data_IF_707860527437
#
_entry.id   IF_707860527437
#
_cell.length_a   1.000
_cell.length_b   1.000
_cell.length_c   1.000
_cell.angle_alpha   90.00
_cell.angle_beta   90.00
_cell.angle_gamma   90.00
#
_symmetry.space_group_name_H-M   'P 1'
#
loop_
_entity.id
_entity.type
_entity.pdbx_description
1 polymer ?
#
# COMPACT_ATOMS: atom_id res chain seq x y z
N UNK A 1 37.48 25.60 19.83
CA UNK A 1 38.47 26.40 19.56
C UNK A 1 39.27 25.05 19.14
N UNK A 2 39.10 24.89 17.50
CA UNK A 2 40.68 24.58 17.13
C UNK A 2 40.37 25.11 16.14
N UNK A 3 41.33 25.30 14.94
CA UNK A 3 41.51 26.00 14.51
C UNK A 3 42.61 25.28 13.30
N UNK A 4 42.48 25.21 11.96
CA UNK A 4 43.40 24.87 11.04
C UNK A 4 43.06 25.45 9.42
N UNK A 5 43.57 26.61 9.38
CA UNK A 5 43.62 27.27 8.16
C UNK A 5 44.17 26.52 6.74
N UNK A 6 43.69 25.87 5.85
CA UNK A 6 44.38 25.66 4.62
C UNK A 6 44.67 26.83 3.77
N UNK A 7 46.25 26.56 3.07
CA UNK A 7 47.35 27.31 3.11
C UNK A 7 46.72 27.39 1.37
N UNK A 8 47.07 28.73 0.46
CA UNK A 8 46.61 28.73 -0.69
C UNK A 8 47.76 28.28 -1.82
N UNK A 9 47.04 27.57 -3.06
CA UNK A 9 47.65 27.45 -4.28
C UNK A 9 48.23 28.67 -4.72
N UNK A 10 50.01 28.88 -4.69
CA UNK A 10 50.09 29.63 -5.49
C UNK A 10 49.94 29.18 -7.02
N UNK A 11 49.79 30.12 -8.53
CA UNK A 11 50.02 29.38 -9.55
C UNK A 11 51.66 30.10 -9.94
N UNK A 12 52.50 28.68 -10.44
CA UNK A 12 53.23 29.29 -11.16
C UNK A 12 53.23 29.30 -12.15
N UNK A 13 53.88 30.81 -13.12
CA UNK A 13 53.77 31.57 -14.28
C UNK A 13 54.95 30.70 -14.79
N UNK A 14 54.80 30.19 -16.16
CA UNK A 14 55.36 29.27 -17.10
C UNK A 14 55.06 30.64 -18.20
N UNK A 15 55.72 31.45 -18.43
CA UNK A 15 56.17 32.30 -19.53
C UNK A 15 57.18 31.48 -20.58
N UNK A 16 57.24 31.25 -21.68
CA UNK A 16 58.43 31.20 -22.46
C UNK A 16 57.62 30.82 -24.15
N UNK A 17 57.28 31.97 -24.76
CA UNK A 17 57.88 32.18 -25.64
C UNK A 17 57.89 30.92 -27.23
N UNK A 18 56.89 30.41 -28.09
CA UNK A 18 57.59 30.62 -29.23
C UNK A 18 56.19 31.19 -30.07
N UNK A 19 56.85 32.23 -30.73
CA UNK A 19 56.21 33.07 -32.22
C UNK A 19 56.53 31.75 -33.41
N UNK A 20 55.14 31.73 -33.99
CA UNK A 20 55.10 32.46 -35.56
C UNK A 20 54.34 32.71 -36.26
N UNK A 21 53.93 33.88 -36.59
CA UNK A 21 52.82 34.17 -37.87
C UNK A 21 52.87 32.92 -38.32
N UNK A 22 51.42 32.39 -38.86
CA UNK A 22 50.78 31.77 -39.77
C UNK A 22 49.50 31.89 -40.09
N UNK A 23 49.15 32.09 -41.24
CA UNK A 23 47.85 32.59 -42.10
C UNK A 23 46.75 31.61 -41.75
N UNK A 24 45.48 32.19 -41.51
CA UNK A 24 43.91 31.74 -41.54
C UNK A 24 43.99 30.49 -42.46
N UNK A 25 43.99 29.25 -41.84
CA UNK A 25 42.60 28.60 -42.34
C UNK A 25 41.94 27.61 -41.57
N UNK A 26 40.64 28.44 -41.83
CA UNK A 26 39.18 27.30 -41.63
C UNK A 26 38.85 26.69 -40.73
N UNK A 27 38.16 27.58 -39.32
CA UNK A 27 36.94 26.83 -38.45
C UNK A 27 36.28 25.94 -39.33
N UNK A 28 36.10 24.53 -39.78
CA UNK A 28 35.28 23.48 -39.78
C UNK A 28 34.37 23.35 -38.75
N UNK A 29 33.52 24.27 -39.70
CA UNK A 29 32.31 24.32 -38.75
C UNK A 29 31.28 22.48 -39.09
N UNK A 30 31.29 21.56 -38.26
CA UNK A 30 31.44 20.52 -38.56
C UNK A 30 29.43 20.96 -39.57
N UNK A 31 28.98 20.29 -40.25
CA UNK A 31 27.40 21.04 -40.24
C UNK A 31 26.43 20.35 -39.43
N UNK A 32 25.77 20.82 -38.22
CA UNK A 32 24.86 19.89 -37.75
C UNK A 32 23.63 19.87 -38.89
N UNK A 33 23.64 18.70 -39.34
CA UNK A 33 22.39 18.40 -39.96
C UNK A 33 21.29 18.10 -39.20
N UNK A 34 20.56 19.07 -38.60
CA UNK A 34 18.85 19.46 -38.11
C UNK A 34 18.31 17.85 -38.86
N UNK A 35 17.99 17.16 -38.46
CA UNK A 35 16.81 16.04 -38.89
C UNK A 35 15.67 16.48 -38.09
N UNK A 36 15.13 17.32 -38.84
CA UNK A 36 13.35 17.76 -38.15
C UNK A 36 12.79 16.81 -38.60
N UNK A 37 12.17 16.41 -37.32
CA UNK A 37 10.62 15.53 -37.12
C UNK A 37 9.59 15.66 -38.76
N UNK A 38 9.64 15.32 -39.65
CA UNK A 38 8.39 15.46 -40.53
C UNK A 38 6.97 15.47 -39.81
N UNK A 39 6.04 16.27 -40.19
CA UNK A 39 4.70 16.14 -39.93
C UNK A 39 4.08 14.80 -39.82
N UNK A 40 4.19 14.14 -40.83
CA UNK A 40 4.07 12.69 -41.09
C UNK A 40 4.18 12.15 -40.22
N UNK A 41 5.64 11.76 -39.32
CA UNK A 41 5.94 11.18 -38.43
C UNK A 41 5.00 11.70 -36.95
N UNK A 42 5.10 12.64 -36.65
CA UNK A 42 4.22 13.06 -35.30
C UNK A 42 2.91 12.61 -35.54
N UNK A 43 2.24 12.62 -36.70
CA UNK A 43 0.91 11.88 -37.29
C UNK A 43 0.61 10.57 -36.76
N UNK A 44 1.84 10.07 -37.35
CA UNK A 44 1.31 8.86 -36.97
C UNK A 44 1.72 7.83 -35.46
N UNK A 45 2.68 8.85 -35.16
CA UNK A 45 2.99 8.37 -33.53
C UNK A 45 1.67 8.78 -32.69
N UNK A 46 0.67 10.10 -32.84
CA UNK A 46 -0.26 10.58 -31.89
C UNK A 46 -1.31 9.84 -32.45
N UNK A 47 -1.70 9.28 -33.53
CA UNK A 47 -2.77 7.98 -34.16
C UNK A 47 -1.99 7.06 -33.53
N UNK A 48 -1.14 6.08 -33.59
CA UNK A 48 -0.93 4.88 -32.84
C UNK A 48 -1.02 4.86 -31.23
N UNK A 49 -0.71 6.25 -30.76
CA UNK A 49 -0.79 6.23 -28.89
C UNK A 49 -1.86 6.02 -28.83
N UNK A 50 -2.92 6.99 -29.28
CA UNK A 50 -4.31 6.99 -29.63
C UNK A 50 -5.45 5.15 -29.10
N UNK A 51 -4.41 4.35 -30.32
CA UNK A 51 -5.21 3.45 -30.75
C UNK A 51 -4.54 2.52 -29.57
N UNK A 52 -3.38 2.51 -28.99
CA UNK A 52 -2.51 1.61 -28.04
C UNK A 52 -3.46 2.44 -26.65
N UNK A 53 -3.26 3.54 -26.37
CA UNK A 53 -4.32 3.91 -25.24
C UNK A 53 -5.60 3.56 -24.47
N UNK A 54 -6.15 3.69 -26.08
CA UNK A 54 -7.62 2.62 -25.92
C UNK A 54 -7.76 1.24 -25.80
N UNK A 55 -6.69 0.40 -26.08
CA UNK A 55 -7.02 -1.15 -25.96
C UNK A 55 -6.42 -1.26 -24.46
N UNK A 56 -5.33 -0.15 -23.89
CA UNK A 56 -4.74 -0.35 -22.20
C UNK A 56 -6.13 -0.15 -21.68
N UNK A 57 -7.07 1.08 -21.69
CA UNK A 57 -8.24 1.09 -21.22
C UNK A 57 -9.24 0.25 -20.61
N UNK A 58 -9.58 -0.50 -22.20
CA UNK A 58 -10.57 -1.51 -21.56
C UNK A 58 -9.92 -2.48 -21.13
N UNK A 59 -8.41 -3.20 -21.18
CA UNK A 59 -7.45 -3.82 -20.43
C UNK A 59 -8.02 -3.85 -19.28
N UNK A 60 -7.86 -2.51 -18.46
CA UNK A 60 -8.05 -2.47 -16.82
C UNK A 60 -9.27 -2.51 -16.15
N UNK A 61 -9.64 -3.62 -15.78
CA UNK A 61 -10.76 -3.77 -14.73
C UNK A 61 -10.67 -2.50 -13.31
N UNK A 62 -11.10 -1.47 -13.12
CA UNK A 62 -10.94 -0.74 -12.07
C UNK A 62 -11.62 -1.62 -11.11
N UNK A 63 -12.93 -2.15 -11.35
CA UNK A 63 -13.85 -2.85 -9.60
C UNK A 63 -12.83 -3.76 -9.48
N UNK A 64 -11.84 -4.66 -10.61
CA UNK A 64 -11.23 -5.62 -10.50
C UNK A 64 -10.02 -4.87 -8.76
N UNK A 65 -9.66 -4.06 -9.26
CA UNK A 65 -8.58 -4.18 -8.47
C UNK A 65 -8.70 -3.08 -7.07
N UNK A 66 -10.37 -2.51 -7.37
CA UNK A 66 -10.66 -2.44 -6.12
C UNK A 66 -11.10 -3.16 -5.03
N UNK A 67 -11.84 -3.97 -5.40
CA UNK A 67 -12.22 -5.54 -4.76
C UNK A 67 -10.35 -6.12 -4.27
N UNK A 68 -10.06 -6.21 -5.07
CA UNK A 68 -8.54 -6.80 -4.46
C UNK A 68 -7.74 -6.22 -3.52
N UNK A 69 -7.99 -4.60 -3.74
CA UNK A 69 -7.40 -4.35 -2.27
C UNK A 69 -7.75 -4.07 -1.38
N UNK A 70 -9.86 -4.02 -0.94
CA UNK A 70 -10.68 -4.72 -0.11
C UNK A 70 -10.31 -5.60 0.68
N UNK A 71 -10.18 -6.72 -0.57
CA UNK A 71 -9.94 -8.34 0.43
C UNK A 71 -8.32 -8.33 0.82
N UNK A 72 -7.41 -7.08 0.36
CA UNK A 72 -6.32 -7.47 0.93
C UNK A 72 -6.42 -6.90 2.06
N UNK A 73 -7.59 -5.99 2.74
CA UNK A 73 -7.46 -5.01 3.57
C UNK A 73 -8.44 -6.02 4.63
N UNK A 74 -9.15 -6.47 4.53
CA UNK A 74 -9.64 -7.73 4.92
C UNK A 74 -8.89 -8.93 5.53
N UNK A 75 -8.17 -9.17 4.32
CA UNK A 75 -7.48 -9.98 5.70
C UNK A 75 -6.14 -9.56 6.35
N UNK A 76 -5.68 -8.85 6.34
CA UNK A 76 -5.06 -7.77 7.67
C UNK A 76 -6.16 -7.79 8.87
N UNK A 77 -7.18 -7.46 8.45
CA UNK A 77 -8.09 -7.07 9.61
C UNK A 77 -8.57 -8.70 10.37
N UNK A 78 -9.16 -9.48 9.72
CA UNK A 78 -9.51 -10.78 10.19
C UNK A 78 -8.13 -11.47 10.91
N UNK A 79 -6.81 -11.49 10.61
CA UNK A 79 -5.19 -11.56 11.11
C UNK A 79 -5.46 -10.49 12.60
N UNK A 80 -5.49 -9.52 12.37
CA UNK A 80 -5.37 -8.34 13.71
C UNK A 80 -6.65 -9.07 14.79
N UNK A 81 -7.82 -9.13 14.12
CA UNK A 81 -9.01 -9.53 15.10
C UNK A 81 -8.41 -10.78 15.84
N UNK A 82 -8.31 -12.25 15.50
CA UNK A 82 -7.51 -13.29 15.80
C UNK A 82 -6.31 -12.92 16.64
N UNK A 83 -5.13 -12.62 16.37
CA UNK A 83 -3.99 -11.87 17.08
C UNK A 83 -4.55 -11.80 18.28
N UNK A 84 -5.48 -10.49 18.09
CA UNK A 84 -5.74 -9.35 19.78
C UNK A 84 -6.40 -10.25 20.09
N UNK A 85 -7.53 -11.19 19.91
CA UNK A 85 -8.21 -12.47 20.80
C UNK A 85 -7.06 -13.49 21.63
N UNK A 86 -6.37 -13.87 20.87
CA UNK A 86 -4.92 -14.86 21.25
C UNK A 86 -4.37 -14.34 22.16
N UNK A 87 -3.97 -13.04 22.02
CA UNK A 87 -3.06 -12.59 22.74
C UNK A 87 -3.97 -11.90 24.25
N UNK A 88 -5.17 -11.39 24.25
CA UNK A 88 -6.19 -11.63 25.02
C UNK A 88 -5.89 -13.23 26.05
N UNK A 89 -6.03 -14.42 24.95
CA UNK A 89 -6.05 -15.45 25.78
C UNK A 89 -5.08 -15.67 26.87
N UNK A 90 -3.42 -15.42 25.76
CA UNK A 90 -2.45 -15.56 26.57
C UNK A 90 -1.90 -14.66 28.03
N UNK A 91 -2.70 -13.43 28.08
CA UNK A 91 -2.50 -12.51 29.24
C UNK A 91 -3.55 -13.20 30.04
N UNK A 92 -4.61 -13.99 29.98
CA UNK A 92 -5.70 -14.21 30.89
C UNK A 92 -6.14 -16.25 31.17
N UNK A 93 -4.44 -16.62 30.84
CA UNK A 93 -4.24 -17.81 31.43
C UNK A 93 -4.71 -18.87 30.25
N UNK A 94 -5.27 -18.95 29.40
CA UNK A 94 -5.81 -19.83 28.30
C UNK A 94 -7.43 -19.20 28.28
N UNK A 95 -7.98 -18.58 28.70
CA UNK A 95 -9.57 -18.13 28.97
C UNK A 95 -9.60 -16.77 27.16
N UNK A 96 -10.98 -17.31 26.83
CA UNK A 96 -11.43 -16.58 25.13
C UNK A 96 -12.40 -15.73 26.05
N UNK A 97 -12.56 -14.60 25.19
CA UNK A 97 -13.55 -13.57 25.70
C UNK A 97 -14.73 -14.49 25.87
N UNK A 98 -15.74 -14.54 26.43
CA UNK A 98 -17.08 -15.19 26.76
C UNK A 98 -17.88 -15.01 26.12
N UNK A 99 -17.91 -13.61 25.15
CA UNK A 99 -19.06 -13.40 24.22
C UNK A 99 -18.60 -14.49 23.18
N UNK A 100 -17.69 -14.83 22.67
CA UNK A 100 -17.17 -15.70 21.47
C UNK A 100 -18.42 -16.93 21.31
N UNK A 101 -18.81 -17.62 20.75
CA UNK A 101 -19.96 -18.63 21.06
C UNK A 101 -19.26 -19.35 19.72
N UNK A 102 -20.02 -20.37 19.76
CA UNK A 102 -19.92 -21.67 18.90
C UNK A 102 -20.78 -21.93 17.53
N UNK A 103 -21.49 -20.44 17.51
CA UNK A 103 -22.36 -19.85 16.03
C UNK A 103 -21.12 -18.95 15.83
N UNK A 104 -21.26 -18.91 14.14
CA UNK A 104 -20.66 -17.82 13.64
C UNK A 104 -21.57 -16.63 14.13
N UNK A 105 -21.06 -15.78 14.17
CA UNK A 105 -21.71 -14.11 14.54
C UNK A 105 -20.95 -13.36 14.15
N UNK A 106 -21.88 -11.95 13.56
CA UNK A 106 -20.76 -10.63 13.69
C UNK A 106 -20.18 -10.24 14.72
N UNK A 107 -19.37 -9.27 14.47
CA UNK A 107 -18.25 -9.36 15.36
C UNK A 107 -18.90 -7.71 16.07
N UNK A 108 -19.62 -6.85 17.11
CA UNK A 108 -20.29 -5.51 17.09
C UNK A 108 -19.42 -4.83 17.14
N UNK A 109 -19.06 -3.58 16.52
CA UNK A 109 -18.12 -2.03 16.29
C UNK A 109 -18.01 -1.54 17.67
N UNK A 110 -16.70 -0.83 17.86
CA UNK A 110 -16.41 -0.62 18.89
C UNK A 110 -16.98 0.99 19.06
N UNK A 111 -17.77 0.98 20.16
CA UNK A 111 -19.30 2.04 20.55
C UNK A 111 -20.39 1.34 20.07
N UNK A 112 -20.81 0.21 19.08
CA UNK A 112 -21.88 0.16 19.11
C UNK A 112 -23.11 -0.62 19.88
N UNK A 113 -24.04 -0.38 19.48
CA UNK A 113 -25.11 -1.03 20.47
C UNK A 113 -25.01 -2.46 19.75
N UNK A 114 -24.62 -3.59 20.46
CA UNK A 114 -24.31 -5.06 20.30
C UNK A 114 -25.32 -6.00 20.29
N UNK A 115 -26.38 -5.75 19.94
CA UNK A 115 -27.59 -6.30 20.16
C UNK A 115 -27.59 -7.44 19.61
N UNK A 116 -27.79 -8.63 19.56
CA UNK A 116 -27.42 -9.81 18.60
C UNK A 116 -25.72 -9.62 18.18
N UNK A 117 -24.83 -9.07 18.28
CA UNK A 117 -23.86 -9.14 17.70
C UNK A 117 -22.77 -9.87 19.16
N UNK A 118 -21.17 -9.93 18.70
CA UNK A 118 -20.29 -10.18 19.81
C UNK A 118 -19.78 -9.46 19.89
N UNK A 119 -20.20 -8.57 20.98
CA UNK A 119 -19.47 -7.61 22.03
C UNK A 119 -17.79 -8.40 22.42
N UNK A 120 -16.79 -7.32 21.71
CA UNK A 120 -15.33 -7.92 21.69
C UNK A 120 -14.74 -6.33 22.75
N UNK A 121 -15.98 -5.51 23.29
CA UNK A 121 -14.98 -4.28 23.97
C UNK A 121 -13.84 -5.01 24.82
N UNK A 122 -14.13 -5.84 25.66
CA UNK A 122 -12.95 -6.13 26.54
C UNK A 122 -11.28 -6.33 25.96
N UNK A 123 -11.26 -6.37 24.19
CA UNK A 123 -9.98 -6.30 23.43
C UNK A 123 -10.05 -4.69 23.20
N UNK A 124 -10.84 -3.99 23.60
CA UNK A 124 -10.56 -2.35 23.36
C UNK A 124 -10.51 -1.71 24.12
N UNK A 125 -11.03 -1.86 25.55
CA UNK A 125 -10.74 -1.32 26.82
C UNK A 125 -9.82 -0.48 27.40
N UNK A 126 -8.74 -1.28 26.94
CA UNK A 126 -7.73 -0.91 27.92
C UNK A 126 -7.04 -0.14 26.21
N UNK A 127 -7.16 -0.19 25.70
CA UNK A 127 -6.40 -0.33 23.87
C UNK A 127 -4.72 -1.20 23.87
N UNK A 128 -5.12 -2.13 24.80
CA UNK A 128 -3.53 -3.35 24.67
C UNK A 128 -3.93 -3.85 23.91
N UNK A 129 -5.00 -4.34 23.42
CA UNK A 129 -4.67 -5.44 22.45
C UNK A 129 -5.28 -4.89 21.28
N UNK A 130 -6.15 -4.21 20.84
CA UNK A 130 -6.76 -3.26 20.20
C UNK A 130 -7.06 -1.82 20.44
N UNK A 131 -7.20 -1.20 19.52
CA UNK A 131 -7.51 0.48 20.07
C UNK A 131 -9.15 0.72 19.45
N UNK A 132 -9.16 0.06 18.32
CA UNK A 132 -10.75 -0.33 18.13
C UNK A 132 -11.02 -1.34 16.77
N UNK A 133 -11.99 -2.02 16.99
CA UNK A 133 -11.84 -2.97 16.03
C UNK A 133 -12.10 -2.91 14.71
N UNK A 134 -11.64 -3.29 13.96
CA UNK A 134 -11.53 -2.94 11.79
C UNK A 134 -12.66 -3.61 12.11
N UNK A 135 -13.00 -2.52 10.86
CA UNK A 135 -14.61 -2.41 9.95
C UNK A 135 -14.08 -2.91 8.07
N UNK A 136 -14.95 -3.77 7.55
CA UNK A 136 -15.05 -4.18 6.25
C UNK A 136 -15.37 -2.82 5.58
N UNK A 137 -14.03 -2.75 4.63
CA UNK A 137 -14.50 -1.30 3.91
C UNK A 137 -15.63 -1.05 3.08
N UNK A 138 -16.69 -1.75 3.09
CA UNK A 138 -18.38 -2.01 2.90
C UNK A 138 -19.08 -1.73 3.75
N UNK A 139 -18.86 -2.07 4.94
CA UNK A 139 -20.07 -2.04 6.32
C UNK A 139 -20.56 -0.80 6.38
N UNK A 140 -21.84 0.12 6.35
CA UNK A 140 -22.22 0.79 6.56
C UNK A 140 -23.15 0.91 7.92
N UNK A 141 -23.40 -0.10 8.44
CA UNK A 141 -23.95 -0.66 9.93
C UNK A 141 -22.73 0.19 11.11
N UNK A 142 -23.62 0.80 11.77
CA UNK A 142 -23.19 1.85 13.01
C UNK A 142 -22.35 0.84 14.48
N UNK A 143 -23.47 -0.69 13.98
CA UNK A 143 -23.08 -1.44 15.38
C UNK A 143 -22.50 -2.85 14.29
N UNK A 144 -22.13 -2.93 13.23
CA UNK A 144 -21.79 -3.82 12.93
C UNK A 144 -20.36 -3.65 12.24
N UNK A 145 -19.08 -5.01 12.47
CA UNK A 145 -17.69 -4.63 11.55
C UNK A 145 -17.49 -5.41 10.40
N UNK A 146 -18.96 -6.29 10.34
CA UNK A 146 -18.73 -6.77 8.79
C UNK A 146 -17.95 -8.09 8.57
N UNK A 147 -17.54 -8.55 9.82
CA UNK A 147 -16.63 -9.57 10.69
C UNK A 147 -17.61 -10.59 11.08
N UNK A 148 -17.16 -11.56 11.00
CA UNK A 148 -17.93 -12.82 12.02
C UNK A 148 -17.03 -14.03 12.61
N UNK A 149 -16.71 -14.46 13.73
CA UNK A 149 -15.81 -15.03 14.84
C UNK A 149 -16.76 -15.99 15.29
N UNK A 150 -16.13 -17.34 15.03
CA UNK A 150 -16.63 -18.60 15.98
C UNK A 150 -15.30 -19.10 16.85
N UNK A 151 -15.91 -19.79 17.74
CA UNK A 151 -14.96 -20.96 18.35
C UNK A 151 -15.64 -22.23 18.20
N UNK A 152 -14.62 -23.34 18.27
CA UNK A 152 -14.78 -24.19 17.83
C UNK A 152 -15.22 -25.34 19.31
N UNK A 153 -15.71 -26.36 18.90
CA UNK A 153 -15.87 -27.18 20.81
C UNK A 153 -13.95 -27.04 21.30
N UNK A 154 -13.05 -27.22 20.19
CA UNK A 154 -11.74 -27.36 21.16
C UNK A 154 -11.13 -26.16 21.01
N UNK A 155 -11.85 -25.31 21.69
CA UNK A 155 -11.19 -23.72 21.67
C UNK A 155 -10.25 -23.04 20.32
N UNK A 156 -10.48 -23.60 19.12
CA UNK A 156 -9.67 -23.25 18.14
C UNK A 156 -10.81 -21.97 17.59
N UNK A 157 -10.32 -20.46 17.24
CA UNK A 157 -10.72 -19.56 16.92
C UNK A 157 -10.73 -19.19 15.67
N UNK A 158 -11.62 -19.45 14.45
CA UNK A 158 -12.16 -18.98 13.80
C UNK A 158 -12.54 -17.67 13.36
N UNK A 159 -12.01 -16.26 12.64
CA UNK A 159 -12.59 -15.25 12.09
C UNK A 159 -12.64 -15.18 10.62
N UNK A 160 -13.84 -14.93 9.96
CA UNK A 160 -14.18 -14.93 8.90
C UNK A 160 -14.65 -13.39 8.09
N UNK A 161 -14.46 -12.76 6.79
CA UNK A 161 -15.17 -11.88 5.70
C UNK A 161 -15.87 -12.30 4.97
N UNK A 162 -17.30 -13.13 5.40
CA UNK A 162 -18.31 -12.64 4.34
C UNK A 162 -18.67 -11.82 3.35
N UNK A 163 -17.75 -10.63 3.81
CA UNK A 163 -18.36 -9.38 2.39
C UNK A 163 -16.91 -9.62 1.29
N UNK A 164 -16.27 -10.48 1.30
CA UNK A 164 -15.13 -11.18 0.31
C UNK A 164 -15.55 -10.84 -1.12
N UNK A 165 -14.92 -9.99 -1.98
CA UNK A 165 -15.51 -9.76 -3.29
C UNK A 165 -14.63 -10.72 -4.17
N UNK A 166 -15.22 -11.10 -5.17
CA UNK A 166 -14.67 -11.66 -6.60
C UNK A 166 -14.76 -13.03 -6.19
N UNK A 167 -15.60 -13.78 -5.71
CA UNK A 167 -15.83 -14.87 -4.50
C UNK A 167 -14.46 -15.80 -4.32
N UNK A 168 -13.81 -14.23 -3.34
CA UNK A 168 -12.73 -14.83 -2.55
C UNK A 168 -13.12 -15.12 -0.84
N UNK A 169 -12.65 -16.73 -0.50
CA UNK A 169 -12.83 -17.01 0.74
C UNK A 169 -11.97 -16.27 1.49
N UNK A 170 -11.99 -15.84 2.80
CA UNK A 170 -11.24 -14.62 3.42
C UNK A 170 -11.71 -15.48 5.20
N UNK A 171 -10.81 -16.18 5.40
CA UNK A 171 -10.76 -16.83 7.01
C UNK A 171 -9.63 -17.34 7.28
N UNK A 172 -9.40 -17.30 8.65
CA UNK A 172 -8.42 -17.36 9.51
C UNK A 172 -8.51 -18.20 10.91
N UNK A 173 -7.53 -19.22 10.92
CA UNK A 173 -8.13 -20.39 12.06
C UNK A 173 -6.54 -20.30 13.10
N UNK A 174 -6.67 -20.39 14.39
CA UNK A 174 -5.75 -20.73 15.26
C UNK A 174 -6.22 -21.56 16.68
#
# INVERSE_FOLDING_TARGET
MINTKAKGFTPHLFHMLWGKSGNLAAQSSIPRKGAGFTLLEILLVVAAIGILAGIVIVAINPGKQLGDTRNSQRRVDVNTILNAVYQYSLDNSGTLPASITTTATEICRTGGTCTGLVDLGVLTASEKYLTAMPVDPQETDANSTGYRIIKTANNRITVDAPGAEQSATISVTR
#
